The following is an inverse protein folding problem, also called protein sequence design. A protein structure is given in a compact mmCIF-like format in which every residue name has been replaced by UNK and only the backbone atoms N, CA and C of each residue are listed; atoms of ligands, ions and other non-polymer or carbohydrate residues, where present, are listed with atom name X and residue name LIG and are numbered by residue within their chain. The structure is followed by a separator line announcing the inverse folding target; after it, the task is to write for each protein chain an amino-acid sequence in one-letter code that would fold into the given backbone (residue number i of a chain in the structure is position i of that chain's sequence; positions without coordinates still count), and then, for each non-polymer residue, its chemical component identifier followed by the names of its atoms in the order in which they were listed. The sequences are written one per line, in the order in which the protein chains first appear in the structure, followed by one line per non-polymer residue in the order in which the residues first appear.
data_IF_781986892601
#
_entry.id   IF_781986892601
#
_cell.length_a   1.000
_cell.length_b   1.000
_cell.length_c   1.000
_cell.angle_alpha   90.00
_cell.angle_beta   90.00
_cell.angle_gamma   90.00
#
_symmetry.space_group_name_H-M   'P 1'
#
loop_
_entity.id
_entity.type
_entity.pdbx_description
1 polymer ?
#
# COMPACT_ATOMS: atom_id res chain seq x y z
N UNK A 1 -7.85 3.19 15.73
CA UNK A 1 -8.63 3.61 14.85
C UNK A 1 -9.22 2.55 14.36
N UNK A 2 -11.12 2.86 13.63
CA UNK A 2 -11.34 1.69 12.64
C UNK A 2 -11.22 2.24 11.58
N UNK A 3 -10.81 0.91 10.72
CA UNK A 3 -10.57 0.84 9.19
C UNK A 3 -11.65 0.23 8.71
N UNK A 4 -11.64 0.30 7.38
CA UNK A 4 -12.88 -0.64 6.66
C UNK A 4 -12.76 -2.04 7.08
N UNK A 5 -10.69 -2.48 7.45
CA UNK A 5 -10.27 -4.02 7.30
C UNK A 5 -10.59 -4.13 9.09
N UNK A 6 -10.80 -3.09 9.60
CA UNK A 6 -10.87 -3.68 11.54
C UNK A 6 -9.94 -2.49 11.86
N UNK A 7 -9.66 -2.83 13.63
CA UNK A 7 -8.84 -1.87 14.50
C UNK A 7 -7.79 -1.92 14.12
N UNK A 8 -7.20 -0.83 13.52
CA UNK A 8 -6.01 -0.07 13.21
C UNK A 8 -4.93 0.05 14.56
N UNK A 9 -4.00 -0.23 14.96
CA UNK A 9 -3.10 0.54 15.86
C UNK A 9 -2.32 1.61 15.19
N UNK A 10 -2.95 3.08 14.97
CA UNK A 10 -2.57 4.23 15.04
C UNK A 10 -1.59 4.90 15.77
N UNK A 11 -0.39 4.91 15.86
CA UNK A 11 0.12 6.51 16.96
C UNK A 11 0.08 7.56 15.91
N UNK A 12 -0.54 8.51 15.83
CA UNK A 12 -0.20 9.70 15.09
C UNK A 12 0.15 10.51 16.54
N UNK A 13 1.79 11.15 16.28
CA UNK A 13 2.24 11.68 17.39
C UNK A 13 1.66 13.26 17.57
N UNK A 14 1.51 13.60 18.71
CA UNK A 14 0.70 14.77 19.22
C UNK A 14 2.17 15.82 19.30
N UNK A 15 2.20 16.85 18.39
CA UNK A 15 2.78 18.15 18.18
C UNK A 15 2.68 19.28 19.57
N UNK A 16 3.27 19.61 20.64
CA UNK A 16 3.15 19.92 21.66
C UNK A 16 2.81 21.49 21.57
N UNK A 17 2.92 21.97 20.24
CA UNK A 17 1.94 23.30 19.90
C UNK A 17 1.14 23.35 18.99
N UNK A 18 0.92 21.69 18.35
CA UNK A 18 -0.57 21.63 17.96
C UNK A 18 -0.62 22.84 16.19
N UNK A 19 0.74 22.85 15.64
CA UNK A 19 0.93 23.38 15.02
C UNK A 19 0.76 22.94 13.44
N UNK A 20 1.24 20.92 13.73
CA UNK A 20 1.22 20.19 12.38
C UNK A 20 -0.41 19.85 11.87
N UNK A 21 -0.94 20.55 11.05
CA UNK A 21 -1.80 19.24 9.84
C UNK A 21 -1.68 18.80 9.58
N UNK A 22 -2.31 17.09 9.78
CA UNK A 22 -2.01 16.00 8.52
C UNK A 22 -2.98 16.20 7.76
N UNK A 23 -2.59 16.15 6.50
CA UNK A 23 -2.57 17.25 5.19
C UNK A 23 -3.69 16.17 4.73
N UNK A 24 -3.70 14.66 5.12
CA UNK A 24 -5.61 13.65 4.47
C UNK A 24 -5.86 13.42 5.57
N UNK A 25 -5.58 13.21 6.70
CA UNK A 25 -6.44 12.98 7.83
C UNK A 25 -6.84 14.14 8.36
N UNK A 26 -7.93 14.55 8.48
CA UNK A 26 -8.64 15.80 9.20
C UNK A 26 -8.73 15.93 10.43
N UNK A 27 -8.05 16.95 11.13
CA UNK A 27 -8.10 16.67 12.96
C UNK A 27 -9.51 16.31 13.56
N UNK A 28 -9.40 15.54 13.86
CA UNK A 28 -10.44 14.77 14.29
C UNK A 28 -11.42 13.63 13.42
N UNK A 29 -10.43 13.00 12.65
CA UNK A 29 -11.18 12.25 11.84
C UNK A 29 -10.48 10.67 11.83
N UNK A 30 -11.60 10.10 12.14
CA UNK A 30 -10.80 8.50 12.93
C UNK A 30 -10.92 7.75 11.53
N UNK A 31 -11.19 8.00 10.09
CA UNK A 31 -11.47 7.17 8.80
C UNK A 31 -9.89 7.35 8.28
N UNK A 32 -9.14 5.92 8.61
CA UNK A 32 -7.96 5.97 7.69
C UNK A 32 -7.31 5.97 6.69
N UNK A 33 -8.99 5.68 5.78
CA UNK A 33 -9.08 5.60 4.12
C UNK A 33 -8.03 6.38 3.23
N UNK A 34 -7.64 7.89 3.60
CA UNK A 34 -6.81 8.37 2.59
C UNK A 34 -5.59 7.96 3.00
N UNK A 35 -4.86 7.26 3.81
CA UNK A 35 -3.33 6.54 4.33
C UNK A 35 -3.55 5.12 3.68
N UNK A 36 -4.69 4.59 3.51
CA UNK A 36 -4.99 3.06 2.58
C UNK A 36 -4.60 3.40 1.13
N UNK A 37 -5.35 4.68 0.64
CA UNK A 37 -5.18 4.87 -0.63
C UNK A 37 -3.27 5.16 -1.21
N UNK A 38 -2.76 6.08 -0.57
CA UNK A 38 -1.57 6.50 -0.78
C UNK A 38 -1.00 5.05 -0.55
N UNK A 39 -0.86 4.33 0.31
CA UNK A 39 0.21 2.91 0.49
C UNK A 39 -0.10 2.49 -0.76
N UNK A 40 -1.47 2.05 -1.74
CA UNK A 40 -1.80 1.44 -2.68
C UNK A 40 -0.75 1.96 -3.83
N UNK A 41 -1.04 3.60 -3.58
CA UNK A 41 -0.41 4.11 -4.67
C UNK A 41 0.81 3.90 -4.41
N UNK A 42 1.78 3.90 -3.51
CA UNK A 42 3.38 3.89 -3.24
C UNK A 42 3.13 2.49 -4.07
N UNK A 43 2.53 1.47 -3.15
CA UNK A 43 2.68 -0.59 -3.69
C UNK A 43 3.23 -0.05 -5.27
N UNK A 44 1.99 0.16 -6.00
CA UNK A 44 1.37 0.46 -7.27
C UNK A 44 2.75 0.74 -7.89
N UNK A 45 3.58 1.96 -7.67
CA UNK A 45 5.23 2.77 -8.15
C UNK A 45 5.72 1.71 -7.69
N UNK A 46 6.15 0.22 -7.08
CA UNK A 46 6.91 -0.64 -6.71
C UNK A 46 8.08 -0.57 -6.03
N UNK A 47 7.74 0.07 -5.25
CA UNK A 47 8.12 0.22 -3.48
C UNK A 47 8.50 -0.69 -2.90
N UNK A 48 9.66 -0.93 -2.40
CA UNK A 48 9.57 -1.87 -1.21
C UNK A 48 8.22 -1.93 0.09
N UNK A 49 8.14 -2.50 0.68
CA UNK A 49 7.25 -2.55 1.68
C UNK A 49 7.94 -1.82 3.24
N UNK A 50 9.33 -1.74 3.13
CA UNK A 50 10.59 -0.99 3.86
C UNK A 50 10.53 0.56 3.17
N UNK A 51 10.29 0.51 1.99
CA UNK A 51 10.54 2.30 1.54
C UNK A 51 8.87 2.90 1.71
N UNK A 52 8.11 2.08 1.86
CA UNK A 52 6.82 2.95 1.78
C UNK A 52 6.28 2.87 3.24
N UNK A 53 7.12 2.48 4.37
CA UNK A 53 7.00 2.47 5.88
C UNK A 53 7.72 3.76 6.28
N UNK A 54 8.78 4.39 5.45
CA UNK A 54 9.90 5.36 5.55
C UNK A 54 9.07 6.42 4.95
N UNK A 55 8.72 6.45 4.17
CA UNK A 55 7.70 7.54 3.20
C UNK A 55 6.70 7.39 4.07
N UNK A 56 5.52 6.74 4.37
CA UNK A 56 4.78 7.56 5.09
C UNK A 56 4.98 7.56 6.59
N UNK A 57 6.30 6.70 7.74
CA UNK A 57 6.63 7.91 8.60
C UNK A 57 6.99 9.13 8.37
N UNK A 58 7.69 9.39 7.37
CA UNK A 58 8.65 11.05 6.82
C UNK A 58 7.28 11.54 6.44
N UNK A 59 6.43 11.58 5.92
CA UNK A 59 5.12 12.08 5.63
C UNK A 59 4.46 12.44 6.77
N UNK A 60 3.74 11.49 6.92
CA UNK A 60 2.37 11.27 8.03
C UNK A 60 2.58 11.47 9.67
N UNK A 61 3.92 11.14 9.94
CA UNK A 61 4.73 10.83 11.46
C UNK A 61 4.07 9.80 11.94
N UNK A 62 3.00 8.87 10.62
CA UNK A 62 2.65 7.54 11.47
C UNK A 62 3.15 6.19 11.52
N UNK A 63 3.51 5.48 12.66
CA UNK A 63 4.09 4.41 12.24
C UNK A 63 2.84 3.59 12.04
N UNK A 64 3.43 3.03 11.06
CA UNK A 64 2.21 1.68 10.28
C UNK A 64 3.27 0.45 10.55
N UNK A 65 2.02 -1.14 11.10
CA UNK A 65 3.03 -2.24 11.48
C UNK A 65 2.67 -3.07 9.86
N UNK A 66 3.75 -3.70 9.82
CA UNK A 66 4.38 -4.36 8.46
C UNK A 66 2.75 -5.41 8.03
N UNK A 67 2.33 -5.80 9.38
CA UNK A 67 1.06 -6.71 8.61
C UNK A 67 0.02 -6.22 8.70
N UNK A 68 -0.38 -4.87 8.93
CA UNK A 68 -1.13 -3.88 8.28
C UNK A 68 -0.79 -3.35 7.09
N UNK A 69 0.13 -3.40 6.52
CA UNK A 69 0.72 -2.95 5.29
C UNK A 69 0.54 -4.35 4.32
N UNK A 70 0.72 -5.55 4.81
CA UNK A 70 0.68 -6.63 4.15
C UNK A 70 -1.26 -6.83 3.27
N UNK A 71 -1.92 -6.21 4.74
CA UNK A 71 -3.27 -6.76 4.46
C UNK A 71 -3.46 -5.84 3.47
N UNK A 72 -3.26 -4.38 3.55
CA UNK A 72 -3.63 -3.21 2.45
C UNK A 72 -3.40 -3.78 1.11
N UNK A 73 -1.91 -4.12 1.25
CA UNK A 73 -1.58 -4.65 -0.73
C UNK A 73 -2.38 -5.69 -0.79
N UNK A 74 -2.51 -6.62 0.09
CA UNK A 74 -3.39 -7.80 -0.41
C UNK A 74 -4.89 -7.29 -0.89
N UNK A 75 -5.44 -6.14 -0.67
CA UNK A 75 -6.38 -5.92 -1.46
C UNK A 75 -6.59 -5.87 -2.89
N UNK A 76 -5.50 -5.86 -3.70
CA UNK A 76 -5.64 -5.98 -4.87
C UNK A 76 -5.83 -7.15 -5.62
N UNK A 77 -5.51 -8.20 -4.89
CA UNK A 77 -5.64 -9.80 -5.18
C UNK A 77 -6.50 -10.25 -5.94
N UNK A 78 -7.94 -9.61 -5.37
CA UNK A 78 -8.85 -10.13 -6.11
C UNK A 78 -9.24 -9.53 -7.84
N UNK A 79 -8.55 -8.73 -7.92
CA UNK A 79 -8.24 -7.73 -9.19
C UNK A 79 -7.08 -8.23 -10.38
N UNK A 80 -6.07 -8.54 -9.64
CA UNK A 80 -4.84 -9.29 -10.01
C UNK A 80 -5.78 -10.89 -10.42
N UNK A 81 -6.18 -11.33 -9.88
CA UNK A 81 -6.69 -12.38 -10.43
C UNK A 81 -7.75 -12.40 -11.61
N UNK A 82 -8.61 -11.66 -11.44
CA UNK A 82 -9.43 -11.51 -12.64
C UNK A 82 -8.57 -11.04 -13.81
N UNK A 83 -7.73 -10.17 -13.80
CA UNK A 83 -6.90 -10.15 -14.51
C UNK A 83 -6.22 -11.25 -14.96
N UNK A 84 -5.73 -11.98 -14.75
CA UNK A 84 -5.45 -13.30 -15.02
C UNK A 84 -6.06 -14.44 -15.19
N UNK A 85 -7.17 -13.68 -15.30
CA UNK A 85 -8.46 -15.01 -16.24
C UNK A 85 -9.15 -14.58 -17.13
N UNK A 86 -8.92 -12.98 -17.37
CA UNK A 86 -9.45 -12.56 -18.65
C UNK A 86 -9.46 -13.59 -19.60
N UNK A 87 -10.84 -13.22 -20.33
CA UNK A 87 -11.19 -14.24 -22.06
C UNK A 87 -9.68 -13.40 -23.09
N UNK A 88 -9.02 -14.13 -23.08
CA UNK A 88 -7.95 -14.08 -24.39
C UNK A 88 -8.71 -14.11 -26.15
N UNK A 89 -7.94 -13.26 -27.13
CA UNK A 89 -8.74 -12.71 -28.17
C UNK A 89 -8.13 -14.41 -28.68
N UNK A 90 -9.05 -14.99 -30.14
CA UNK A 90 -8.69 -16.11 -30.36
C UNK A 90 -7.84 -16.48 -31.68
N UNK A 91 -7.18 -15.02 -31.86
CA UNK A 91 -6.05 -15.31 -32.42
C UNK A 91 -4.80 -13.62 -32.23
N UNK A 92 -3.45 -14.86 -32.02
CA UNK A 92 -2.49 -13.68 -32.03
C UNK A 92 -1.33 -13.89 -32.64
N UNK A 93 -1.11 -13.34 -33.77
CA UNK A 93 -0.01 -13.62 -35.08
C UNK A 93 1.42 -13.83 -34.61
N UNK A 94 1.97 -12.89 -34.23
CA UNK A 94 2.87 -13.13 -32.82
C UNK A 94 2.70 -12.98 -31.40
N UNK A 95 3.85 -13.59 -30.42
CA UNK A 95 3.11 -13.69 -28.93
C UNK A 95 5.12 -13.64 -28.81
N UNK A 96 5.44 -12.48 -27.77
CA UNK A 96 6.36 -12.55 -27.02
C UNK A 96 6.80 -12.99 -26.10
N UNK A 97 7.58 -13.66 -25.05
CA UNK A 97 7.60 -14.21 -24.16
C UNK A 97 8.98 -13.68 -23.41
N UNK A 98 8.74 -12.96 -22.02
CA UNK A 98 9.94 -12.52 -21.22
C UNK A 98 10.28 -13.05 -19.79
N UNK A 99 11.81 -13.34 -19.90
CA UNK A 99 11.80 -14.10 -18.63
C UNK A 99 13.03 -12.96 -17.70
N UNK A 100 12.74 -12.85 -16.17
CA UNK A 100 13.57 -12.20 -15.67
C UNK A 100 13.85 -12.99 -14.87
N UNK A 101 14.95 -13.38 -14.56
CA UNK A 101 15.30 -14.21 -13.10
C UNK A 101 15.57 -13.38 -11.74
N UNK A 102 14.85 -13.78 -10.89
CA UNK A 102 14.57 -13.55 -9.59
C UNK A 102 15.61 -13.88 -9.18
N UNK A 103 16.71 -12.69 -8.48
CA UNK A 103 17.73 -13.35 -7.97
C UNK A 103 17.46 -13.24 -6.28
N UNK A 104 17.65 -15.15 -6.01
CA UNK A 104 17.50 -14.92 -4.68
C UNK A 104 19.16 -15.68 -4.32
N UNK A 105 19.78 -14.30 -3.57
CA UNK A 105 20.44 -13.72 -2.97
C UNK A 105 20.61 -15.07 -1.52
N UNK A 106 20.58 -16.56 -1.41
CA UNK A 106 21.02 -17.22 -0.66
C UNK A 106 21.91 -17.95 -0.79
N UNK A 107 23.49 -17.88 -0.45
CA UNK A 107 24.14 -18.55 0.05
C UNK A 107 24.66 -18.38 0.81
#
# INVERSE_FOLDING_TARGET
MKTQLGEADINVPHDRNSEYEPQIIGKYQRNADGIEERILSLYDTGLSVSDIKDQIKGSYDVEISEGLLSKISERNLPEVTEWQNRPLEAFYPFIFMDAYPLMNWVY
#
